data_IF_962055830381
#
_entry.id   IF_962055830381
#
_cell.length_a   1.000
_cell.length_b   1.000
_cell.length_c   1.000
_cell.angle_alpha   90.00
_cell.angle_beta   90.00
_cell.angle_gamma   90.00
#
_symmetry.space_group_name_H-M   'P 1'
#
loop_
_entity.id
_entity.type
_entity.pdbx_description
1 polymer ?
#
# COMPACT_ATOMS: atom_id res chain seq x y z
N UNK A 1 34.76 12.92 42.40
CA UNK A 1 34.74 13.19 40.58
C UNK A 1 34.12 11.79 40.44
N UNK A 2 32.92 11.42 39.66
CA UNK A 2 32.27 10.81 39.24
C UNK A 2 30.58 11.20 38.75
N UNK A 3 30.24 12.02 37.52
CA UNK A 3 29.06 11.84 37.21
C UNK A 3 29.23 12.44 35.65
N UNK A 4 29.34 10.54 34.79
CA UNK A 4 29.65 10.88 33.25
C UNK A 4 29.83 9.51 32.82
N UNK A 5 27.87 9.23 32.82
CA UNK A 5 27.78 8.05 32.19
C UNK A 5 26.47 7.74 31.91
N UNK A 6 25.84 7.98 31.57
CA UNK A 6 24.31 8.03 31.29
C UNK A 6 23.48 8.96 30.41
N UNK A 7 24.54 9.59 29.04
CA UNK A 7 23.60 10.69 28.21
C UNK A 7 23.90 10.38 26.59
N UNK A 8 24.73 9.18 26.89
CA UNK A 8 24.07 7.64 25.46
C UNK A 8 23.20 7.19 24.98
N UNK A 9 22.61 6.74 26.32
CA UNK A 9 21.60 5.76 25.64
C UNK A 9 20.28 6.89 25.95
N UNK A 10 20.00 7.75 26.25
CA UNK A 10 18.70 8.73 26.63
C UNK A 10 19.01 9.39 25.33
N UNK A 11 19.95 10.17 24.85
CA UNK A 11 19.99 10.45 23.06
C UNK A 11 19.71 9.50 22.19
N UNK A 12 20.48 8.24 22.47
CA UNK A 12 19.67 7.46 21.31
C UNK A 12 18.55 6.86 21.34
N UNK A 13 17.90 6.75 22.71
CA UNK A 13 16.33 6.68 22.49
C UNK A 13 15.96 7.95 21.58
N UNK A 14 16.10 8.98 22.43
CA UNK A 14 15.25 10.29 21.69
C UNK A 14 15.23 10.76 20.44
N UNK A 15 16.46 10.05 19.61
CA UNK A 15 16.69 10.30 18.47
C UNK A 15 15.68 9.25 18.01
N UNK A 16 15.63 7.96 18.41
CA UNK A 16 15.19 6.69 17.47
C UNK A 16 13.79 6.78 17.33
N UNK A 17 12.75 7.28 18.90
CA UNK A 17 11.85 7.81 19.37
C UNK A 17 11.44 8.96 17.86
N UNK A 18 12.03 9.68 17.82
CA UNK A 18 11.33 10.88 16.97
C UNK A 18 11.74 10.45 15.53
N UNK A 19 12.55 9.58 14.80
CA UNK A 19 13.45 9.62 13.78
C UNK A 19 11.82 8.29 12.88
N UNK A 20 11.53 7.09 13.84
CA UNK A 20 10.89 6.52 13.09
C UNK A 20 9.07 7.07 13.03
N UNK A 21 8.49 7.73 14.20
CA UNK A 21 7.33 8.62 13.52
C UNK A 21 7.41 9.45 12.54
N UNK A 22 8.90 9.90 12.36
CA UNK A 22 8.94 11.18 11.03
C UNK A 22 9.28 10.22 9.67
N UNK A 23 9.97 9.18 9.53
CA UNK A 23 10.09 8.23 8.92
C UNK A 23 8.55 7.31 7.66
N UNK A 24 8.18 7.28 8.42
CA UNK A 24 6.37 6.51 8.68
C UNK A 24 5.60 7.50 8.42
N UNK A 25 5.48 9.08 8.60
CA UNK A 25 4.71 10.21 7.91
C UNK A 25 5.50 10.35 6.64
N UNK A 26 6.79 10.69 6.60
CA UNK A 26 7.16 10.65 5.15
C UNK A 26 6.67 10.02 3.96
N UNK A 27 6.90 8.22 4.21
CA UNK A 27 6.24 7.63 3.38
C UNK A 27 4.74 8.11 3.02
N UNK A 28 3.98 8.34 4.07
CA UNK A 28 2.28 8.42 3.24
C UNK A 28 2.19 9.76 2.91
N UNK A 29 3.13 10.75 3.03
CA UNK A 29 3.07 12.49 2.50
C UNK A 29 3.62 11.79 1.19
N UNK A 30 4.25 11.12 0.90
CA UNK A 30 5.05 10.55 -0.47
C UNK A 30 3.84 9.97 -1.26
N UNK A 31 3.03 8.64 -0.80
CA UNK A 31 2.28 8.44 -1.58
C UNK A 31 0.81 9.14 -1.97
N UNK A 32 0.87 10.17 -0.97
CA UNK A 32 -0.64 11.23 -0.85
C UNK A 32 0.10 12.46 -1.89
N UNK A 33 1.32 12.86 -1.89
CA UNK A 33 1.62 13.47 -2.93
C UNK A 33 1.66 12.81 -4.53
N UNK A 34 2.50 11.59 -4.42
CA UNK A 34 2.27 11.04 -6.29
C UNK A 34 0.54 10.82 -5.75
N UNK A 35 -0.71 10.19 -5.65
CA UNK A 35 -1.73 10.49 -5.77
C UNK A 35 -2.58 11.67 -5.81
N UNK A 36 -1.90 12.51 -5.34
CA UNK A 36 -2.52 14.54 -5.98
C UNK A 36 -1.75 14.32 -7.20
N UNK A 37 -0.62 14.26 -7.52
CA UNK A 37 -0.46 14.83 -9.18
C UNK A 37 -0.59 13.68 -9.64
N UNK A 38 -1.19 12.80 -9.94
CA UNK A 38 -1.00 11.52 -11.07
C UNK A 38 -2.94 11.60 -10.90
N UNK A 39 -3.37 11.65 -9.83
CA UNK A 39 -5.18 11.56 -9.73
C UNK A 39 -5.64 11.51 -10.68
N UNK A 40 -5.74 12.23 -11.82
CA UNK A 40 -6.54 12.47 -13.25
C UNK A 40 -6.08 11.22 -14.12
N UNK A 41 -4.98 10.67 -13.92
CA UNK A 41 -4.42 9.70 -15.14
C UNK A 41 -4.97 8.47 -14.20
N UNK A 42 -4.86 8.48 -13.02
CA UNK A 42 -5.13 6.79 -12.22
C UNK A 42 -6.90 6.93 -12.34
N UNK A 43 -7.41 8.40 -12.39
CA UNK A 43 -9.73 7.79 -12.40
C UNK A 43 -9.34 7.34 -13.79
N UNK A 44 -8.70 7.91 -14.76
CA UNK A 44 -8.88 7.58 -16.09
C UNK A 44 -8.68 6.23 -16.18
N UNK A 45 -7.87 5.65 -15.80
CA UNK A 45 -7.65 4.06 -16.33
C UNK A 45 -8.64 3.13 -15.00
N UNK A 46 -9.13 3.86 -13.70
CA UNK A 46 -9.60 3.61 -13.13
C UNK A 46 -11.32 3.09 -14.01
N UNK A 47 -12.02 4.46 -14.76
CA UNK A 47 -13.41 4.12 -15.40
C UNK A 47 -12.67 3.26 -16.83
N UNK A 48 -11.87 3.35 -17.31
CA UNK A 48 -11.81 2.31 -18.32
C UNK A 48 -11.83 1.30 -18.08
N UNK A 49 -11.40 0.61 -17.40
CA UNK A 49 -11.14 -0.78 -16.52
C UNK A 49 -12.55 -0.97 -15.54
N UNK A 50 -13.37 -0.16 -15.25
CA UNK A 50 -14.40 -0.33 -14.94
C UNK A 50 -15.63 -0.21 -15.66
N UNK A 51 -15.40 0.38 -16.81
CA UNK A 51 -16.44 0.26 -17.93
C UNK A 51 -16.19 -1.35 -18.92
N UNK A 52 -15.27 -2.00 -18.97
CA UNK A 52 -14.80 -3.02 -19.53
C UNK A 52 -13.41 -3.95 -18.57
N UNK A 53 -14.30 -4.72 -17.50
CA UNK A 53 -13.07 -5.35 -16.62
C UNK A 53 -12.65 -6.60 -17.60
N UNK A 54 -11.42 -6.21 -17.14
CA UNK A 54 -10.04 -7.12 -17.66
C UNK A 54 -9.23 -7.54 -16.63
N UNK A 55 -8.63 -8.52 -16.35
CA UNK A 55 -7.03 -8.65 -15.57
C UNK A 55 -5.88 -8.41 -16.55
N UNK A 56 -4.85 -7.29 -15.81
CA UNK A 56 -3.84 -6.71 -16.04
C UNK A 56 -2.83 -7.43 -15.48
N UNK A 57 -1.79 -7.25 -15.17
CA UNK A 57 -0.51 -7.68 -14.86
C UNK A 57 1.03 -6.59 -15.02
N UNK A 58 0.93 -5.65 -14.38
CA UNK A 58 2.27 -4.76 -14.06
C UNK A 58 1.66 -4.16 -15.89
N UNK A 59 1.07 -3.55 -16.49
CA UNK A 59 0.21 -3.02 -17.79
C UNK A 59 1.14 -1.82 -17.42
N UNK A 60 1.17 -0.49 -18.53
CA UNK A 60 1.66 0.39 -18.97
C UNK A 60 0.48 1.55 -19.59
N UNK A 61 -0.36 2.15 -18.62
CA UNK A 61 -0.89 3.47 -19.71
C UNK A 61 -1.17 4.67 -19.25
N UNK A 62 -0.66 5.76 -20.18
CA UNK A 62 -0.66 6.80 -19.42
C UNK A 62 0.80 7.10 -18.78
N UNK A 63 1.79 6.62 -18.91
CA UNK A 63 2.94 6.70 -17.89
C UNK A 63 3.14 5.97 -16.84
N UNK A 64 2.11 5.21 -16.41
CA UNK A 64 1.51 4.59 -15.12
C UNK A 64 1.59 3.13 -15.27
N UNK A 65 2.18 2.41 -14.55
CA UNK A 65 2.36 0.78 -14.22
C UNK A 65 1.48 1.09 -13.41
N UNK A 66 0.70 -0.24 -14.03
CA UNK A 66 -0.68 -1.12 -12.77
C UNK A 66 -0.89 -2.23 -13.22
N UNK A 67 -2.10 -2.74 -12.36
CA UNK A 67 -2.28 -4.74 -12.36
C UNK A 67 -3.65 -3.73 -11.94
N UNK A 68 -4.73 -5.29 -12.80
CA UNK A 68 -6.23 -5.41 -12.39
C UNK A 68 -6.57 -6.24 -11.90
N UNK A 69 -7.60 -6.13 -10.95
CA UNK A 69 -8.00 -7.85 -10.27
C UNK A 69 -9.33 -7.08 -10.69
N UNK A 70 -10.20 -7.33 -11.66
CA UNK A 70 -11.35 -7.63 -12.66
C UNK A 70 -12.66 -8.17 -11.36
N UNK A 71 -12.11 -8.92 -10.09
CA UNK A 71 -13.15 -9.52 -9.44
C UNK A 71 -14.49 -7.76 -9.24
N UNK A 72 -15.64 -7.94 -9.06
CA UNK A 72 -16.34 -6.80 -8.17
C UNK A 72 -16.14 -6.47 -6.71
N UNK A 73 -15.70 -5.22 -6.59
CA UNK A 73 -15.39 -4.01 -7.56
C UNK A 73 -14.21 -4.26 -8.07
N UNK A 74 -13.79 -3.54 -9.76
CA UNK A 74 -12.85 -3.56 -9.88
C UNK A 74 -12.25 -3.10 -9.38
N UNK A 75 -10.62 -3.54 -9.29
CA UNK A 75 -9.77 -3.11 -8.06
C UNK A 75 -8.45 -3.14 -8.93
N UNK A 76 -7.61 -1.61 -9.13
CA UNK A 76 -6.60 -1.39 -9.78
C UNK A 76 -5.73 -1.17 -8.56
N UNK A 77 -4.32 -1.77 -8.84
CA UNK A 77 -3.24 -1.47 -8.28
C UNK A 77 -1.99 -0.70 -9.35
N UNK A 78 -1.79 1.10 -8.74
CA UNK A 78 -0.42 1.40 -9.36
C UNK A 78 0.54 1.62 -8.79
N UNK A 79 1.44 1.72 -9.52
CA UNK A 79 2.85 1.95 -9.60
C UNK A 79 3.58 0.80 -8.88
N UNK A 80 2.96 -0.73 -8.96
CA UNK A 80 3.80 -1.88 -7.96
C UNK A 80 5.19 -1.88 -8.01
N UNK A 81 5.52 -1.05 -6.77
CA UNK A 81 6.52 -1.43 -6.06
C UNK A 81 7.49 -2.38 -5.29
N UNK A 82 8.63 -3.42 -5.55
CA UNK A 82 9.04 -4.58 -4.60
C UNK A 82 10.06 -5.30 -4.93
N UNK A 83 10.34 -5.98 -3.95
CA UNK A 83 11.85 -6.76 -4.52
C UNK A 83 10.93 -8.54 -4.04
N UNK A 84 11.46 -8.97 -5.13
CA UNK A 84 11.08 -10.69 -5.32
C UNK A 84 9.70 -10.33 -5.29
N UNK A 85 8.74 -11.06 -4.35
CA UNK A 85 7.52 -11.64 -3.90
C UNK A 85 6.91 -10.63 -3.16
N UNK A 86 7.53 -9.40 -2.34
CA UNK A 86 7.18 -8.74 -1.41
C UNK A 86 6.84 -7.51 -2.73
N UNK A 87 6.03 -6.36 -2.62
CA UNK A 87 5.69 -5.41 -2.85
C UNK A 87 4.39 -4.45 -2.36
N UNK A 88 4.54 -3.56 -3.60
CA UNK A 88 3.46 -2.46 -2.65
C UNK A 88 3.15 -1.50 -3.71
N UNK A 89 1.81 -0.83 -3.55
CA UNK A 89 0.98 0.17 -4.44
C UNK A 89 0.07 0.96 -4.21
N UNK A 90 -0.30 1.91 -4.62
CA UNK A 90 -1.77 2.23 -4.21
C UNK A 90 -2.40 1.63 -5.03
N UNK A 91 -3.59 1.11 -4.24
CA UNK A 91 -5.16 0.60 -4.56
C UNK A 91 -6.05 1.35 -4.58
N UNK A 92 -6.92 1.69 -5.98
CA UNK A 92 -8.14 1.47 -5.85
C UNK A 92 -9.09 0.60 -5.38
N UNK A 93 -9.61 0.82 -4.51
CA UNK A 93 -10.81 -0.08 -4.51
C UNK A 93 -11.98 0.26 -3.92
N UNK A 94 -12.68 0.48 -4.54
CA UNK A 94 -14.55 1.55 -4.15
C UNK A 94 -15.38 0.73 -2.80
N UNK A 95 -15.17 -0.60 -2.46
CA UNK A 95 -15.43 -1.10 -1.54
C UNK A 95 -14.87 -1.36 -0.13
N UNK A 96 -13.64 -0.78 -0.37
CA UNK A 96 -12.73 -0.56 1.13
C UNK A 96 -12.23 -1.71 1.89
N UNK A 97 -12.81 -2.78 1.36
CA UNK A 97 -12.41 -4.51 1.49
C UNK A 97 -11.03 -4.56 1.78
N UNK A 98 -9.85 -4.39 1.41
CA UNK A 98 -8.85 -3.99 1.50
C UNK A 98 -8.45 -3.86 2.74
N UNK A 99 -9.57 -3.24 3.18
CA UNK A 99 -8.85 -2.93 5.11
C UNK A 99 -9.70 -4.23 5.78
N UNK A 100 -10.32 -5.17 5.52
CA UNK A 100 -10.76 -6.09 6.25
C UNK A 100 -9.56 -7.19 6.03
N UNK A 101 -8.75 -7.24 5.66
CA UNK A 101 -7.47 -7.78 5.43
C UNK A 101 -6.62 -7.82 6.85
N UNK A 102 -6.65 -9.02 7.52
CA UNK A 102 -5.69 -9.03 9.01
C UNK A 102 -4.74 -9.48 8.56
N UNK A 103 -4.13 -10.07 7.23
CA UNK A 103 -2.93 -10.21 7.18
C UNK A 103 -2.34 -11.66 8.01
N UNK A 104 -1.09 -11.78 7.80
CA UNK A 104 -0.80 -13.30 8.93
C UNK A 104 -0.51 -12.73 10.08
N UNK A 105 -1.03 -14.36 10.69
CA UNK A 105 -1.49 -14.44 12.34
C UNK A 105 0.12 -15.37 12.77
N UNK A 106 0.34 -14.96 14.21
CA UNK A 106 1.28 -15.74 14.85
C UNK A 106 1.67 -16.72 14.19
N UNK A 107 0.91 -17.63 13.94
CA UNK A 107 1.42 -19.27 13.06
C UNK A 107 1.56 -19.61 11.63
N UNK A 108 1.52 -17.66 11.04
CA UNK A 108 2.09 -17.68 9.43
C UNK A 108 0.71 -18.24 8.58
N UNK A 109 -0.89 -17.84 8.89
CA UNK A 109 -1.79 -18.07 8.65
C UNK A 109 -2.44 -16.78 7.95
N UNK A 110 -2.73 -16.99 7.00
CA UNK A 110 -3.48 -15.54 6.34
C UNK A 110 -5.09 -15.90 6.38
N UNK A 111 -5.34 -14.48 6.70
CA UNK A 111 -6.78 -14.16 7.18
C UNK A 111 -7.13 -12.75 6.60
N UNK A 112 -7.97 -13.38 5.61
CA UNK A 112 -8.90 -12.50 4.69
C UNK A 112 -10.21 -12.66 4.22
N UNK A 113 -10.66 -12.15 4.44
CA UNK A 113 -12.51 -12.56 3.18
C UNK A 113 -12.08 -12.66 1.81
N UNK A 114 -12.11 -13.99 1.19
CA UNK A 114 -12.04 -14.58 0.13
C UNK A 114 -12.15 -14.22 -1.03
N UNK A 115 -12.69 -13.05 -0.94
CA UNK A 115 -13.07 -12.00 -2.04
C UNK A 115 -12.11 -10.64 -2.03
N UNK A 116 -11.10 -10.68 -1.31
CA UNK A 116 -9.69 -9.89 -1.74
C UNK A 116 -8.95 -10.70 -1.05
N UNK A 117 -8.82 -12.04 -1.16
CA UNK A 117 -7.61 -12.94 -1.40
C UNK A 117 -7.04 -13.10 -2.57
N UNK A 118 -5.96 -13.52 -3.03
CA UNK A 118 -5.16 -13.50 -3.86
C UNK A 118 -5.79 -12.28 -4.70
N UNK A 119 -5.79 -10.94 -4.57
CA UNK A 119 -6.55 -10.00 -5.35
C UNK A 119 -4.82 -9.39 -5.79
N UNK A 120 -4.71 -9.11 -7.42
CA UNK A 120 -3.33 -9.00 -8.05
C UNK A 120 -2.13 -10.00 -7.92
N UNK A 121 -2.82 -11.38 -7.66
CA UNK A 121 -1.97 -12.57 -7.06
C UNK A 121 -1.34 -13.04 -6.16
N UNK A 122 -1.06 -11.61 -5.35
CA UNK A 122 -0.64 -11.84 -3.73
C UNK A 122 -1.27 -11.88 -2.22
N UNK A 123 -0.92 -12.01 -1.58
CA UNK A 123 -1.65 -11.91 -0.13
C UNK A 123 -0.89 -10.69 0.16
N UNK A 124 -2.53 -10.02 0.65
CA UNK A 124 -2.35 -9.06 1.57
C UNK A 124 -2.07 -8.41 2.72
N UNK A 125 -0.48 -8.08 3.15
CA UNK A 125 -0.33 -8.52 4.19
C UNK A 125 -0.56 -7.02 4.86
N UNK A 126 -0.74 -5.79 4.35
CA UNK A 126 -1.57 -4.48 5.05
C UNK A 126 -1.93 -3.81 3.81
N UNK A 127 -2.70 -3.29 4.71
CA UNK A 127 -3.68 -1.90 3.74
C UNK A 127 -3.82 -0.81 5.00
N UNK A 128 -3.45 0.76 4.42
CA UNK A 128 -4.10 1.80 5.18
C UNK A 128 -4.78 3.03 3.84
N UNK A 129 -5.43 3.44 4.86
CA UNK A 129 -6.69 4.18 4.09
C UNK A 129 -5.40 5.55 3.62
N UNK A 130 -4.96 6.10 2.10
CA UNK A 130 -4.64 6.81 2.01
C UNK A 130 -5.50 8.53 1.57
N UNK A 131 -6.68 8.46 0.68
CA UNK A 131 -7.42 9.39 0.28
C UNK A 131 -8.70 8.93 -0.44
N UNK A 132 -9.66 9.11 0.04
CA UNK A 132 -11.22 8.60 -1.06
C UNK A 132 -11.20 7.18 -0.60
N UNK A 133 -11.40 6.68 -2.42
CA UNK A 133 -11.25 5.69 -2.46
C UNK A 133 -9.75 4.43 -2.71
N UNK A 134 -8.51 5.35 -2.39
CA UNK A 134 -7.42 5.13 -2.48
C UNK A 134 -6.59 4.08 -1.32
N UNK A 135 -5.81 3.49 -1.18
CA UNK A 135 -5.46 2.64 0.14
C UNK A 135 -3.84 2.04 -0.25
N UNK A 136 -3.06 2.79 0.41
CA UNK A 136 -1.49 2.27 0.16
C UNK A 136 -1.60 0.26 0.99
N UNK A 137 -1.34 -0.21 0.00
CA UNK A 137 -0.99 -1.74 0.39
C UNK A 137 0.52 -2.27 0.23
N UNK A 138 -0.02 -3.35 0.63
CA UNK A 138 1.34 -4.27 0.60
C UNK A 138 1.38 -6.01 0.31
N UNK A 139 1.76 -6.31 -0.45
CA UNK A 139 2.01 -7.92 -0.95
C UNK A 139 2.92 -9.07 -0.62
N UNK A 140 2.88 -9.86 -0.64
CA UNK A 140 3.81 -10.69 -0.79
C UNK A 140 3.08 -12.42 -1.68
#
# INVERSE_FOLDING_TARGET
MGFGLALGPAMAVTAIVSFLPAAWAAGWLGDLSRLALEHNRYEAIVAEYSASPRSEWFAERYGITFSVDPGPPVRVAFNPGGFLDNWSGIVHDPSGEVMLADGFDEQGRFHAPDRITKIFGGDLVSCRWLWGDYYTCSFT
#
